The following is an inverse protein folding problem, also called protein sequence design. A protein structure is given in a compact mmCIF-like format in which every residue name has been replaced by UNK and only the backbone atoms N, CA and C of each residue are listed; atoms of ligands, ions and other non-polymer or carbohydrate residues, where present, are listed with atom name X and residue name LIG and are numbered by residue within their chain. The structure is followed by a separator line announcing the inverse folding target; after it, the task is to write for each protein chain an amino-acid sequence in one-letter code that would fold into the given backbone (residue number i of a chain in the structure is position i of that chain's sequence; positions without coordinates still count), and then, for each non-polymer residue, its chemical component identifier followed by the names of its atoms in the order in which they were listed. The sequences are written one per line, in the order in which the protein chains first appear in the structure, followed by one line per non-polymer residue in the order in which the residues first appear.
data_IF_310289933870
#
_entry.id   IF_310289933870
#
_cell.length_a   1.000
_cell.length_b   1.000
_cell.length_c   1.000
_cell.angle_alpha   90.00
_cell.angle_beta   90.00
_cell.angle_gamma   90.00
#
_symmetry.space_group_name_H-M   'P 1'
#
loop_
_entity.id
_entity.type
_entity.pdbx_description
1 polymer ?
#
# COMPACT_ATOMS: atom_id res chain seq x y z
N UNK A 1 -23.76 -0.13 -0.66
CA UNK A 1 -22.82 0.92 -1.48
C UNK A 1 -22.08 0.09 -2.43
N UNK A 2 -21.30 -1.04 -1.76
CA UNK A 2 -20.74 -1.92 -2.57
C UNK A 2 -21.63 -2.58 -3.96
N UNK A 3 -22.77 -3.51 -2.99
CA UNK A 3 -23.60 -4.04 -3.95
C UNK A 3 -23.75 -3.26 -5.48
N UNK A 4 -23.88 -2.10 -5.32
CA UNK A 4 -24.76 -0.98 -6.35
C UNK A 4 -23.49 -0.92 -7.47
N UNK A 5 -22.41 -0.49 -6.74
CA UNK A 5 -21.07 -0.02 -8.02
C UNK A 5 -21.20 -1.67 -8.73
N UNK A 6 -21.09 -2.90 -7.56
CA UNK A 6 -21.12 -4.27 -8.41
C UNK A 6 -22.01 -4.36 -9.80
N UNK A 7 -22.81 -4.23 -9.40
CA UNK A 7 -24.23 -3.92 -10.77
C UNK A 7 -23.96 -2.90 -11.79
N UNK A 8 -23.61 -2.17 -11.26
CA UNK A 8 -22.46 -1.04 -12.36
C UNK A 8 -21.30 -0.90 -13.42
N UNK A 9 -20.41 -1.87 -12.34
CA UNK A 9 -19.20 -2.70 -13.01
C UNK A 9 -20.13 -3.66 -13.83
N UNK A 10 -20.59 -4.59 -13.55
CA UNK A 10 -21.37 -5.77 -14.50
C UNK A 10 -21.87 -4.84 -15.97
N UNK A 11 -22.67 -3.81 -15.48
CA UNK A 11 -23.66 -3.33 -16.74
C UNK A 11 -22.59 -2.65 -17.60
N UNK A 12 -21.18 -1.85 -17.55
CA UNK A 12 -20.33 -1.36 -18.09
C UNK A 12 -19.30 -1.99 -18.94
N UNK A 13 -19.45 -3.72 -18.74
CA UNK A 13 -19.02 -4.65 -19.35
C UNK A 13 -19.57 -5.32 -20.43
N UNK A 14 -20.32 -5.48 -20.39
CA UNK A 14 -21.46 -5.70 -21.78
C UNK A 14 -20.95 -5.27 -22.60
N UNK A 15 -20.87 -5.79 -24.00
CA UNK A 15 -20.76 -4.89 -25.30
C UNK A 15 -21.94 -4.70 -25.75
N UNK A 16 -22.34 -3.47 -25.38
CA UNK A 16 -23.78 -2.57 -25.97
C UNK A 16 -23.30 -2.46 -27.30
N UNK A 17 -24.57 -3.44 -27.93
CA UNK A 17 -24.86 -3.76 -29.34
C UNK A 17 -25.57 -1.86 -29.57
N UNK A 18 -24.68 -1.15 -29.73
CA UNK A 18 -25.30 0.17 -30.36
C UNK A 18 -24.65 1.29 -30.14
N UNK A 19 -23.32 2.01 -30.85
CA UNK A 19 -23.81 3.11 -31.53
C UNK A 19 -22.37 3.66 -32.38
N UNK A 20 -22.19 3.54 -33.61
CA UNK A 20 -20.17 4.11 -33.74
C UNK A 20 -20.20 5.83 -33.79
N UNK A 21 -18.99 5.88 -33.06
CA UNK A 21 -18.67 6.64 -32.64
C UNK A 21 -17.84 7.31 -31.28
N UNK A 22 -16.77 6.99 -30.81
CA UNK A 22 -16.05 7.74 -29.94
C UNK A 22 -16.55 6.89 -28.31
N UNK A 23 -15.75 5.96 -28.28
CA UNK A 23 -16.70 4.92 -27.47
C UNK A 23 -15.84 4.53 -26.43
N UNK A 24 -14.19 4.73 -26.80
CA UNK A 24 -13.13 4.08 -25.57
C UNK A 24 -12.86 4.80 -24.68
N UNK A 25 -13.16 6.45 -24.63
CA UNK A 25 -12.66 6.96 -23.42
C UNK A 25 -14.30 7.30 -22.40
N UNK A 26 -15.26 7.14 -22.89
CA UNK A 26 -16.56 7.76 -22.09
C UNK A 26 -16.14 6.80 -21.01
N UNK A 27 -16.33 5.06 -21.14
CA UNK A 27 -16.26 4.26 -19.93
C UNK A 27 -15.12 4.35 -19.36
N UNK A 28 -13.97 4.88 -19.35
CA UNK A 28 -12.95 4.99 -18.58
C UNK A 28 -13.30 6.04 -17.91
N UNK A 29 -13.43 7.60 -18.24
CA UNK A 29 -13.81 8.77 -17.66
C UNK A 29 -15.19 8.62 -16.33
N UNK A 30 -16.09 7.72 -16.63
CA UNK A 30 -17.00 7.55 -15.95
C UNK A 30 -16.27 6.91 -15.09
N UNK A 31 -15.95 5.78 -14.95
CA UNK A 31 -15.29 4.89 -13.49
C UNK A 31 -14.25 5.58 -13.12
N UNK A 32 -13.42 7.22 -13.29
CA UNK A 32 -12.50 7.41 -12.67
C UNK A 32 -13.77 8.58 -11.71
N UNK A 33 -14.76 8.89 -12.52
CA UNK A 33 -15.47 9.93 -11.40
C UNK A 33 -16.11 9.13 -10.42
N UNK A 34 -16.54 7.82 -10.96
CA UNK A 34 -17.23 7.10 -9.60
C UNK A 34 -15.91 7.00 -8.69
N UNK A 35 -14.68 6.54 -8.87
CA UNK A 35 -13.38 6.66 -7.73
C UNK A 35 -13.92 7.78 -7.34
N UNK A 36 -13.78 9.13 -7.36
CA UNK A 36 -13.04 9.96 -7.07
C UNK A 36 -14.63 10.37 -5.85
N UNK A 37 -15.87 10.40 -6.84
CA UNK A 37 -17.08 10.53 -5.75
C UNK A 37 -17.07 9.60 -4.56
N UNK A 38 -16.65 8.41 -4.86
CA UNK A 38 -16.40 7.27 -3.95
C UNK A 38 -15.11 7.25 -2.84
N UNK A 39 -13.94 7.85 -3.11
CA UNK A 39 -12.85 8.70 -2.16
C UNK A 39 -13.87 9.91 -1.13
N UNK A 40 -14.37 10.72 -1.98
CA UNK A 40 -15.04 11.80 -1.11
C UNK A 40 -15.94 11.60 0.08
N UNK A 41 -16.76 10.32 -0.46
CA UNK A 41 -17.80 9.68 0.34
C UNK A 41 -17.20 9.36 1.62
N UNK A 42 -15.99 8.42 1.22
CA UNK A 42 -15.19 7.56 2.03
C UNK A 42 -14.12 8.77 3.26
N UNK A 43 -13.99 9.76 2.54
CA UNK A 43 -13.14 11.04 3.56
C UNK A 43 -14.35 11.44 4.22
N UNK A 44 -15.44 12.03 3.75
CA UNK A 44 -16.41 12.97 4.01
C UNK A 44 -16.96 11.70 5.85
N UNK A 45 -16.83 10.62 5.53
CA UNK A 45 -17.60 9.31 6.14
C UNK A 45 -16.31 9.29 7.65
N UNK A 46 -15.09 9.13 7.47
CA UNK A 46 -13.91 9.09 7.94
C UNK A 46 -14.26 10.62 9.18
N UNK A 47 -14.27 11.54 8.33
CA UNK A 47 -14.18 12.70 9.48
C UNK A 47 -15.33 12.69 10.63
N UNK A 48 -16.48 11.60 11.00
CA UNK A 48 -17.69 11.83 11.14
C UNK A 48 -17.64 10.80 12.32
N UNK A 49 -16.70 9.85 12.21
CA UNK A 49 -16.34 9.23 13.08
C UNK A 49 -15.01 8.32 13.96
N UNK A 50 -14.01 8.75 14.51
CA UNK A 50 -13.17 8.36 14.71
C UNK A 50 -12.87 6.99 14.52
N UNK A 51 -12.00 7.02 13.62
CA UNK A 51 -11.49 5.32 13.05
C UNK A 51 -12.37 4.55 12.59
N UNK A 52 -13.15 5.21 11.48
CA UNK A 52 -14.37 4.45 11.02
C UNK A 52 -13.32 3.39 9.97
N UNK A 53 -13.77 2.29 10.34
CA UNK A 53 -13.18 1.06 9.70
C UNK A 53 -13.94 0.69 8.37
N UNK A 54 -15.57 1.14 8.28
CA UNK A 54 -16.28 1.14 7.14
C UNK A 54 -15.79 1.94 5.73
N UNK A 55 -15.52 2.82 6.35
CA UNK A 55 -15.24 3.69 5.45
C UNK A 55 -13.77 3.93 5.06
N UNK A 56 -12.99 2.78 5.39
CA UNK A 56 -11.42 2.87 5.07
C UNK A 56 -11.61 1.25 4.42
N UNK A 57 -12.24 0.60 4.93
CA UNK A 57 -12.46 -0.52 4.40
C UNK A 57 -13.22 -0.64 2.82
N UNK A 58 -14.26 0.47 2.80
CA UNK A 58 -14.89 0.63 1.49
C UNK A 58 -13.90 1.19 0.38
N UNK A 59 -13.07 2.34 1.15
CA UNK A 59 -12.10 2.59 0.30
C UNK A 59 -11.15 1.63 -0.18
N UNK A 60 -10.58 0.47 0.40
CA UNK A 60 -9.90 -0.52 0.23
C UNK A 60 -10.83 -1.40 -1.24
N UNK A 61 -11.70 -1.31 -0.78
CA UNK A 61 -12.35 -2.17 -2.23
C UNK A 61 -12.91 -1.31 -3.31
N UNK A 62 -12.80 -0.30 -3.06
CA UNK A 62 -12.74 0.37 -4.68
C UNK A 62 -11.91 0.47 -5.00
N UNK A 63 -10.37 0.67 -4.67
CA UNK A 63 -9.39 0.43 -5.52
C UNK A 63 -9.03 -0.49 -5.88
N UNK A 64 -9.54 -2.06 -4.86
CA UNK A 64 -9.23 -3.34 -5.62
C UNK A 64 -10.11 -3.41 -7.24
N UNK A 65 -11.74 -2.80 -6.80
CA UNK A 65 -12.21 -3.56 -7.72
C UNK A 65 -12.94 -2.59 -8.86
N UNK A 66 -12.69 -1.33 -8.84
CA UNK A 66 -13.12 0.03 -9.71
C UNK A 66 -11.26 0.37 -10.25
N UNK A 67 -10.93 1.12 -9.28
CA UNK A 67 -9.20 1.59 -9.79
C UNK A 67 -8.37 0.83 -9.93
N UNK A 68 -8.44 -0.59 -9.68
CA UNK A 68 -7.42 -1.73 -10.35
C UNK A 68 -5.83 -1.91 -9.82
N UNK A 69 -5.85 -1.06 -8.53
CA UNK A 69 -4.69 -0.50 -8.25
C UNK A 69 -3.64 -0.34 -9.41
N UNK A 70 -3.42 0.58 -9.61
CA UNK A 70 -2.80 0.86 -10.70
C UNK A 70 -1.76 2.11 -10.09
N UNK A 71 -0.93 1.87 -10.35
CA UNK A 71 0.37 2.34 -9.62
C UNK A 71 0.32 4.18 -9.78
N UNK A 72 -0.34 4.80 -10.13
CA UNK A 72 -0.88 6.25 -10.41
C UNK A 72 -1.68 6.11 -9.25
N UNK A 73 -2.87 6.10 -9.36
CA UNK A 73 -3.75 5.99 -8.37
C UNK A 73 -3.36 5.57 -6.74
N UNK A 74 -2.38 4.51 -6.36
CA UNK A 74 -2.02 4.00 -5.18
C UNK A 74 -0.79 5.04 -4.83
N UNK A 75 -0.67 5.88 -5.39
CA UNK A 75 0.69 6.92 -5.54
C UNK A 75 -0.15 8.57 -5.13
N UNK A 76 -1.12 8.87 -6.11
CA UNK A 76 -2.04 9.65 -5.79
C UNK A 76 -2.48 9.72 -3.88
N UNK A 77 -3.42 8.56 -4.11
CA UNK A 77 -4.15 8.21 -2.78
C UNK A 77 -2.65 8.20 -1.33
N UNK A 78 -1.79 7.81 -1.46
CA UNK A 78 -0.98 7.63 -0.48
C UNK A 78 -0.57 9.41 -0.07
N UNK A 79 -0.58 10.25 -1.48
CA UNK A 79 -0.05 11.64 -1.41
C UNK A 79 -1.49 12.23 -0.46
N UNK A 80 -2.65 12.13 -0.88
CA UNK A 80 -4.27 12.65 -0.60
C UNK A 80 -3.96 12.34 0.91
N UNK A 81 -3.78 11.30 1.41
CA UNK A 81 -3.79 10.99 2.81
C UNK A 81 -2.79 10.97 3.83
N UNK A 82 -1.83 11.43 3.08
CA UNK A 82 -0.49 12.29 4.29
C UNK A 82 -1.26 13.29 5.39
N UNK A 83 -1.89 14.36 4.85
CA UNK A 83 -2.65 15.60 5.22
C UNK A 83 -3.72 14.72 6.73
N UNK A 84 -4.51 13.76 5.93
CA UNK A 84 -5.20 13.24 7.03
C UNK A 84 -4.80 12.51 8.05
N UNK A 85 -3.89 11.73 7.91
CA UNK A 85 -2.72 10.96 9.43
C UNK A 85 -2.33 11.85 9.82
N UNK A 86 -1.66 13.15 9.26
CA UNK A 86 -0.80 13.88 10.49
C UNK A 86 -1.98 14.79 11.30
N UNK A 87 -3.36 14.82 10.84
CA UNK A 87 -4.35 15.63 11.79
C UNK A 87 -5.03 14.56 12.56
N UNK A 88 -4.69 13.20 12.24
CA UNK A 88 -5.79 12.65 13.00
C UNK A 88 -5.11 11.09 13.35
N UNK A 89 -3.66 11.60 14.35
CA UNK A 89 -2.50 10.86 14.54
C UNK A 89 -3.15 9.01 15.72
N UNK A 90 -4.44 9.35 15.66
CA UNK A 90 -5.01 7.85 16.62
C UNK A 90 -5.92 7.40 15.51
N UNK A 91 -6.04 7.57 14.51
CA UNK A 91 -6.93 6.58 13.70
C UNK A 91 -6.14 5.54 13.18
N UNK A 92 -6.48 4.27 13.71
CA UNK A 92 -5.74 2.84 12.93
C UNK A 92 -6.18 2.60 12.01
N UNK A 93 -7.64 2.71 11.52
CA UNK A 93 -7.98 2.99 10.45
C UNK A 93 -7.15 3.16 9.04
N UNK A 94 -7.56 4.89 9.33
CA UNK A 94 -6.42 5.37 8.28
C UNK A 94 -4.85 5.06 7.99
N UNK A 95 -3.98 4.66 9.16
CA UNK A 95 -2.57 4.02 9.49
C UNK A 95 -2.83 2.94 8.24
N UNK A 96 -3.74 1.78 9.02
CA UNK A 96 -3.88 0.79 7.89
C UNK A 96 -4.24 0.83 7.04
N UNK A 97 -5.09 1.87 6.55
CA UNK A 97 -5.25 2.10 4.83
C UNK A 97 -4.20 2.89 3.83
N UNK A 98 -2.91 3.10 5.16
CA UNK A 98 -1.64 3.51 4.24
C UNK A 98 -1.17 2.55 3.78
N UNK A 99 -0.67 1.45 5.01
CA UNK A 99 -0.05 0.29 4.66
C UNK A 99 -0.43 -0.58 3.82
N UNK A 100 -1.83 -0.68 3.60
CA UNK A 100 -2.43 -1.09 2.40
C UNK A 100 -2.12 -0.65 1.17
N UNK A 101 -1.82 0.65 0.65
CA UNK A 101 -1.17 1.54 -0.02
C UNK A 101 -0.26 0.69 -0.79
N UNK A 102 0.85 0.93 0.49
CA UNK A 102 2.55 0.25 0.60
C UNK A 102 2.52 -0.40 0.09
N UNK A 103 1.91 -1.52 0.50
CA UNK A 103 2.03 -2.98 0.00
C UNK A 103 1.34 -3.31 -1.14
N UNK A 104 0.11 -2.52 -1.61
CA UNK A 104 -0.03 -2.66 -2.66
C UNK A 104 0.80 -2.37 -3.82
N UNK A 105 1.80 -1.38 -3.36
CA UNK A 105 3.02 -0.55 -5.18
C UNK A 105 4.05 -1.83 -4.19
N UNK A 106 4.52 -2.66 -3.10
CA UNK A 106 5.22 -3.55 -3.04
C UNK A 106 4.91 -4.32 -4.21
N UNK A 107 3.77 -5.75 -4.07
CA UNK A 107 3.05 -6.49 -4.74
C UNK A 107 3.31 -5.98 -5.90
N UNK A 108 2.86 -4.69 -6.67
CA UNK A 108 3.63 -4.19 -7.90
C UNK A 108 4.97 -4.26 -8.39
N UNK A 109 5.45 -4.25 -7.71
CA UNK A 109 6.88 -3.65 -7.97
C UNK A 109 7.52 -5.42 -8.55
N UNK A 110 7.22 -5.80 -7.52
CA UNK A 110 8.01 -7.54 -7.75
C UNK A 110 7.07 -8.14 -8.86
N UNK A 111 5.83 -8.02 -9.55
CA UNK A 111 5.29 -8.49 -10.27
C UNK A 111 5.82 -8.17 -11.43
N UNK A 112 5.94 -6.75 -11.96
CA UNK A 112 6.37 -6.22 -13.30
C UNK A 112 8.06 -6.45 -13.03
N UNK A 113 8.77 -6.95 -11.59
CA UNK A 113 10.15 -7.01 -12.22
C UNK A 113 10.27 -8.54 -12.89
N UNK A 114 9.42 -9.39 -11.77
CA UNK A 114 9.10 -10.64 -12.68
C UNK A 114 8.83 -11.34 -13.96
N UNK A 115 8.02 -10.41 -14.44
CA UNK A 115 7.60 -10.47 -16.25
C UNK A 115 8.64 -9.81 -16.91
N UNK A 116 9.43 -8.64 -16.38
CA UNK A 116 10.18 -8.40 -17.33
C UNK A 116 11.50 -9.45 -17.16
N UNK A 117 12.17 -10.00 -16.11
CA UNK A 117 12.87 -11.13 -16.40
C UNK A 117 12.79 -12.23 -17.07
N UNK A 118 11.48 -12.83 -17.26
CA UNK A 118 10.82 -13.77 -17.95
C UNK A 118 10.96 -13.76 -19.40
N UNK A 119 10.48 -12.25 -19.44
CA UNK A 119 10.79 -11.68 -21.41
C UNK A 119 12.04 -11.61 -21.67
N UNK A 120 12.85 -10.94 -21.02
CA UNK A 120 14.29 -11.54 -21.15
C UNK A 120 15.17 -13.21 -21.19
N UNK A 121 14.56 -13.99 -20.71
CA UNK A 121 14.70 -15.41 -21.04
C UNK A 121 13.95 -16.13 -22.29
N UNK A 122 12.89 -15.81 -22.30
CA UNK A 122 12.61 -16.00 -23.86
C UNK A 122 12.91 -15.66 -25.13
N UNK A 123 13.52 -14.41 -24.97
CA UNK A 123 14.36 -13.55 -26.10
C UNK A 123 15.70 -14.31 -26.33
N UNK A 124 16.56 -14.82 -25.25
CA UNK A 124 17.49 -15.67 -25.19
C UNK A 124 17.11 -16.95 -26.70
N UNK A 125 16.22 -17.40 -26.36
CA UNK A 125 16.15 -18.99 -26.43
C UNK A 125 15.56 -19.15 -28.24
N UNK A 126 16.04 -18.25 -29.04
CA UNK A 126 15.66 -17.97 -30.36
C UNK A 126 16.93 -17.02 -31.76
N UNK A 127 17.66 -17.94 -31.50
CA UNK A 127 18.25 -16.92 -33.18
C UNK A 127 17.96 -17.95 -34.00
N UNK A 128 16.80 -17.15 -34.24
CA UNK A 128 16.92 -17.26 -36.03
C UNK A 128 16.69 -16.27 -36.98
N UNK A 129 17.60 -15.46 -37.47
CA UNK A 129 17.11 -14.76 -38.82
C UNK A 129 16.15 -13.91 -38.80
N UNK A 130 16.71 -12.10 -38.27
CA UNK A 130 16.53 -11.16 -39.05
C UNK A 130 16.29 -11.23 -40.66
N UNK A 131 15.25 -10.74 -41.15
CA UNK A 131 15.57 -9.88 -42.37
C UNK A 131 14.17 -8.86 -42.23
N UNK A 132 14.51 -7.70 -42.37
CA UNK A 132 13.67 -6.53 -42.15
C UNK A 132 12.88 -6.22 -43.15
N UNK A 133 11.85 -5.16 -42.87
CA UNK A 133 11.28 -4.21 -44.16
C UNK A 133 10.46 -3.36 -42.66
N UNK A 134 11.26 -1.77 -43.52
CA UNK A 134 10.44 -0.66 -42.67
C UNK A 134 9.26 -0.39 -42.95
N UNK A 135 8.13 -0.64 -42.19
CA UNK A 135 6.90 0.44 -42.49
C UNK A 135 6.86 1.64 -41.27
N UNK A 136 6.67 2.88 -41.75
CA UNK A 136 6.61 3.92 -41.13
C UNK A 136 5.37 3.66 -40.53
N UNK A 137 4.63 5.09 -39.06
CA UNK A 137 4.08 5.39 -38.70
C UNK A 137 2.83 5.01 -38.50
N UNK A 138 2.80 4.92 -36.77
CA UNK A 138 1.38 5.22 -36.23
C UNK A 138 2.05 5.28 -34.57
N UNK A 139 1.99 6.58 -34.00
CA UNK A 139 2.60 6.65 -32.77
C UNK A 139 0.69 6.60 -31.86
N UNK A 140 1.09 5.56 -31.07
CA UNK A 140 -0.02 5.16 -29.91
C UNK A 140 1.04 5.30 -28.66
N UNK A 141 0.52 6.38 -28.05
CA UNK A 141 1.16 6.64 -26.87
C UNK A 141 1.02 5.25 -25.89
N UNK A 142 2.05 4.26 -25.67
CA UNK A 142 1.77 3.58 -24.60
C UNK A 142 2.73 4.01 -23.36
N UNK A 143 1.42 4.32 -22.54
CA UNK A 143 2.10 5.01 -21.29
C UNK A 143 3.53 4.45 -20.73
N UNK A 144 4.30 5.44 -20.15
CA UNK A 144 5.25 5.75 -19.44
C UNK A 144 5.37 4.80 -18.39
N UNK A 145 5.86 3.29 -17.85
CA UNK A 145 5.60 2.57 -17.43
C UNK A 145 6.84 3.43 -16.19
N UNK A 146 6.44 4.69 -14.84
CA UNK A 146 6.78 5.16 -14.61
C UNK A 146 8.09 4.33 -13.54
N UNK A 147 8.99 3.87 -13.48
CA UNK A 147 9.45 3.31 -12.06
C UNK A 147 9.36 3.85 -11.40
N UNK A 148 8.85 2.72 -10.11
CA UNK A 148 8.10 2.99 -8.91
C UNK A 148 9.57 3.02 -8.06
N UNK A 149 10.06 4.70 -7.44
CA UNK A 149 11.39 4.49 -6.47
C UNK A 149 10.51 4.04 -5.42
N UNK A 150 10.42 2.33 -5.22
CA UNK A 150 9.64 2.02 -3.93
C UNK A 150 10.55 2.59 -2.73
N UNK A 151 11.64 2.15 -2.43
CA UNK A 151 12.50 2.49 -1.67
C UNK A 151 11.94 4.45 -1.06
N UNK A 152 12.41 4.95 -2.02
CA UNK A 152 12.55 6.66 -1.47
C UNK A 152 10.87 6.95 -0.62
N UNK A 153 9.76 5.53 -1.36
CA UNK A 153 8.28 5.83 -1.10
C UNK A 153 8.12 5.03 0.73
N UNK A 154 8.78 4.42 0.70
CA UNK A 154 8.92 3.81 2.54
C UNK A 154 10.29 4.96 3.49
N UNK A 155 10.87 5.42 2.88
CA UNK A 155 12.06 6.52 4.31
C UNK A 155 11.07 7.36 4.04
N UNK A 156 10.18 7.86 3.10
CA UNK A 156 8.97 9.26 3.03
C UNK A 156 8.03 9.00 4.43
N UNK A 157 7.72 7.91 4.23
CA UNK A 157 7.27 7.21 4.98
C UNK A 157 7.28 7.04 6.50
N UNK A 158 8.84 6.46 6.81
CA UNK A 158 9.51 6.92 8.00
C UNK A 158 9.70 7.91 8.58
N UNK A 159 9.81 8.83 7.26
CA UNK A 159 10.35 10.12 8.21
C UNK A 159 8.99 10.66 8.83
N UNK A 160 7.64 10.13 8.16
CA UNK A 160 6.60 10.69 8.57
C UNK A 160 5.99 10.12 9.60
N UNK A 161 6.32 9.20 9.82
CA UNK A 161 6.06 8.08 11.07
C UNK A 161 7.01 9.01 12.33
N UNK A 162 8.07 9.45 12.19
CA UNK A 162 9.33 10.12 13.39
C UNK A 162 8.75 11.19 13.46
N UNK A 163 8.02 12.21 12.02
CA UNK A 163 7.62 13.50 12.61
C UNK A 163 6.57 13.60 13.74
N UNK A 164 5.57 12.62 13.46
CA UNK A 164 4.37 12.09 14.14
C UNK A 164 4.90 11.77 15.42
N UNK A 165 5.19 11.06 15.59
CA UNK A 165 5.93 10.33 17.17
C UNK A 165 6.12 11.31 17.80
N UNK A 166 7.62 12.02 17.09
CA UNK A 166 8.28 13.19 18.03
C UNK A 166 7.04 14.52 18.25
N UNK A 167 6.19 14.99 17.59
CA UNK A 167 5.01 15.60 17.70
C UNK A 167 4.02 15.32 18.43
N UNK A 168 3.63 14.54 18.70
CA UNK A 168 2.41 13.80 19.28
C UNK A 168 2.89 12.60 19.98
N UNK A 169 3.50 12.45 21.07
CA UNK A 169 3.72 11.58 22.08
C UNK A 169 2.64 11.02 22.32
N UNK A 170 2.89 9.82 22.95
CA UNK A 170 1.91 8.87 23.54
C UNK A 170 0.43 8.39 22.60
N UNK A 171 0.86 8.24 21.39
CA UNK A 171 -0.13 7.39 20.50
C UNK A 171 0.19 6.07 20.14
N UNK A 172 0.02 5.00 20.51
CA UNK A 172 0.15 3.75 20.08
C UNK A 172 0.30 3.28 18.68
N UNK A 173 -0.61 4.22 17.55
CA UNK A 173 -1.37 4.10 16.36
C UNK A 173 0.18 4.24 15.84
N UNK A 174 0.86 5.33 15.97
CA UNK A 174 2.01 5.82 15.32
C UNK A 174 2.95 4.96 15.48
N UNK A 175 3.12 4.47 16.77
CA UNK A 175 4.42 3.55 16.68
C UNK A 175 4.17 1.62 16.15
N UNK A 176 2.93 1.48 15.77
CA UNK A 176 2.31 0.21 15.44
C UNK A 176 2.36 0.51 14.07
N UNK A 177 1.87 1.69 13.28
CA UNK A 177 2.61 1.90 11.47
C UNK A 177 3.89 1.82 11.49
N UNK A 178 4.67 2.56 12.07
CA UNK A 178 6.58 2.29 12.36
C UNK A 178 6.74 0.92 12.46
N UNK A 179 6.37 0.17 12.94
CA UNK A 179 6.86 -1.12 13.11
C UNK A 179 6.39 -2.15 11.95
N UNK A 180 5.32 -2.06 11.02
CA UNK A 180 4.95 -2.40 9.78
C UNK A 180 5.64 -1.88 8.61
N UNK A 181 5.89 -0.28 8.37
CA UNK A 181 6.43 0.05 7.61
C UNK A 181 7.96 0.09 7.67
N UNK A 182 8.90 -0.47 9.12
CA UNK A 182 9.83 -0.76 9.03
C UNK A 182 9.98 -2.39 8.30
N UNK A 183 9.31 -3.22 8.65
CA UNK A 183 9.34 -4.33 8.26
C UNK A 183 8.79 -4.33 6.93
N UNK A 184 8.03 -3.50 6.40
CA UNK A 184 8.12 -3.44 4.96
C UNK A 184 9.46 -3.27 4.21
N UNK A 185 10.14 -2.15 4.45
CA UNK A 185 11.68 -1.81 4.36
C UNK A 185 12.65 -2.56 4.28
N UNK A 186 12.91 -3.64 5.03
CA UNK A 186 13.68 -5.12 5.36
C UNK A 186 13.13 -6.41 4.64
N UNK A 187 11.86 -6.31 4.70
CA UNK A 187 11.87 -7.69 3.49
C UNK A 187 11.65 -7.95 2.51
N UNK A 188 12.01 -8.37 1.94
CA UNK A 188 12.37 -8.62 0.15
C UNK A 188 10.83 -9.41 0.03
N UNK A 189 10.86 -9.09 -2.07
CA UNK A 189 9.54 -8.90 -2.38
C UNK A 189 8.91 -10.55 -1.92
N UNK A 190 9.37 -11.86 -1.67
CA UNK A 190 8.56 -12.85 -1.41
C UNK A 190 7.85 -13.06 -0.04
N UNK A 191 8.16 -12.13 1.07
CA UNK A 191 7.34 -12.37 2.37
C UNK A 191 6.08 -11.27 2.61
N UNK A 192 6.08 -10.62 1.16
CA UNK A 192 4.87 -9.71 1.67
C UNK A 192 3.16 -10.16 1.38
N UNK A 193 2.90 -10.87 2.50
CA UNK A 193 1.37 -11.36 2.44
C UNK A 193 0.52 -10.37 1.23
N UNK A 194 -0.40 -10.59 0.57
CA UNK A 194 -1.00 -10.17 -0.30
C UNK A 194 -1.77 -8.98 0.72
N UNK A 195 -1.55 -7.99 0.23
CA UNK A 195 -2.27 -6.65 0.71
C UNK A 195 -3.78 -7.19 1.05
N UNK A 196 -3.93 -7.20 2.63
CA UNK A 196 -5.25 -8.15 3.33
C UNK A 196 -5.81 -7.10 3.70
N UNK A 197 -7.23 -6.76 2.35
CA UNK A 197 -8.09 -6.20 2.73
C UNK A 197 -8.79 -6.02 4.00
N UNK A 198 -9.37 -5.02 4.30
CA UNK A 198 -10.06 -5.27 5.80
C UNK A 198 -11.02 -5.98 5.73
N UNK A 199 -11.76 -6.46 6.75
CA UNK A 199 -12.43 -7.65 6.95
C UNK A 199 -13.66 -7.27 6.92
N UNK A 200 -14.82 -7.05 6.63
CA UNK A 200 -16.20 -6.37 6.82
C UNK A 200 -17.02 -6.94 6.74
N UNK A 201 -16.69 -8.33 6.12
CA UNK A 201 -18.07 -9.41 5.50
C UNK A 201 -18.19 -10.69 6.22
N UNK A 202 -18.33 -10.80 7.57
CA UNK A 202 -18.22 -11.80 8.54
C UNK A 202 -18.94 -12.97 7.97
N UNK A 203 -19.02 -13.99 6.84
CA UNK A 203 -20.10 -15.02 6.96
C UNK A 203 -18.53 -16.31 6.80
N UNK A 204 -18.32 -16.49 7.74
CA UNK A 204 -17.59 -17.84 8.02
C UNK A 204 -17.89 -18.61 9.45
N UNK A 205 -18.87 -18.73 10.04
CA UNK A 205 -19.10 -19.37 11.20
C UNK A 205 -17.93 -21.22 11.02
N UNK A 206 -17.23 -21.13 11.61
CA UNK A 206 -16.29 -22.40 12.59
C UNK A 206 -14.73 -22.67 12.37
N UNK A 207 -14.41 -21.39 13.49
CA UNK A 207 -13.51 -21.52 14.12
C UNK A 207 -13.08 -21.21 14.97
N UNK A 208 -13.30 -21.75 16.54
CA UNK A 208 -12.74 -21.12 17.53
C UNK A 208 -11.49 -20.26 17.96
N UNK A 209 -11.50 -19.28 18.31
CA UNK A 209 -10.28 -18.14 19.71
C UNK A 209 -9.16 -18.18 18.66
N UNK A 210 -9.41 -16.66 17.25
CA UNK A 210 -7.88 -16.12 17.38
C UNK A 210 -7.18 -15.11 18.52
N UNK A 211 -6.80 -15.80 19.55
CA UNK A 211 -6.08 -15.28 20.13
C UNK A 211 -4.93 -14.80 19.79
N UNK A 212 -4.75 -13.32 19.62
CA UNK A 212 -2.88 -13.01 19.23
C UNK A 212 -1.77 -13.89 19.26
N UNK A 213 -1.55 -14.85 18.45
CA UNK A 213 -0.59 -15.89 18.29
C UNK A 213 0.31 -14.97 17.80
N UNK A 214 1.65 -14.69 18.71
CA UNK A 214 3.00 -14.47 17.74
C UNK A 214 3.57 -15.68 17.01
N UNK A 215 3.55 -15.64 16.07
CA UNK A 215 4.62 -16.70 14.89
C UNK A 215 5.23 -16.15 14.36
N UNK A 216 6.42 -16.34 15.55
CA UNK A 216 8.24 -16.37 15.28
C UNK A 216 8.50 -17.63 14.48
N UNK A 217 8.53 -17.36 13.23
CA UNK A 217 9.02 -18.20 12.24
C UNK A 217 10.43 -17.69 11.30
N UNK A 218 11.37 -18.15 11.71
CA UNK A 218 12.55 -17.48 11.38
C UNK A 218 12.68 -17.92 9.87
N UNK A 219 12.77 -16.83 8.64
CA UNK A 219 13.23 -17.23 7.40
C UNK A 219 14.37 -16.50 7.49
N UNK A 220 15.56 -17.51 6.74
CA UNK A 220 17.13 -17.82 6.95
C UNK A 220 17.24 -16.32 5.81
N UNK A 221 18.09 -15.65 6.43
CA UNK A 221 18.45 -14.11 5.58
C UNK A 221 19.18 -13.65 4.31
N UNK A 222 18.31 -13.07 3.32
CA UNK A 222 19.08 -12.18 2.04
C UNK A 222 19.77 -11.48 2.56
N UNK A 223 20.92 -10.51 1.56
CA UNK A 223 21.60 -9.64 2.02
C UNK A 223 21.19 -7.94 2.01
N UNK A 224 20.88 -7.76 3.33
CA UNK A 224 21.42 -5.80 3.59
C UNK A 224 21.16 -5.54 2.08
N UNK A 225 20.21 -4.60 1.65
CA UNK A 225 20.48 -3.56 0.77
C UNK A 225 20.20 -2.13 1.69
N UNK A 226 20.77 -1.51 1.46
CA UNK A 226 21.54 -0.07 1.82
C UNK A 226 20.00 0.60 1.42
N UNK A 227 18.64 0.77 2.64
CA UNK A 227 18.04 1.50 2.89
C UNK A 227 18.75 1.77 4.62
N UNK A 228 17.69 3.04 4.90
CA UNK A 228 17.86 4.18 6.22
C UNK A 228 18.59 2.96 6.96
N UNK A 229 19.89 3.10 7.32
CA UNK A 229 19.99 1.64 8.19
C UNK A 229 19.06 1.52 9.58
N UNK A 230 19.17 0.57 10.32
CA UNK A 230 18.97 0.16 11.17
C UNK A 230 19.39 0.71 12.86
N UNK A 231 20.44 1.77 12.27
CA UNK A 231 21.07 2.29 13.69
C UNK A 231 20.32 3.62 13.86
N UNK A 232 19.86 3.91 12.52
CA UNK A 232 18.71 5.31 12.90
C UNK A 232 18.10 5.17 13.33
N UNK A 233 17.50 3.94 13.14
CA UNK A 233 15.82 3.79 14.16
C UNK A 233 16.28 3.70 15.53
N UNK A 234 17.48 2.90 15.82
CA UNK A 234 18.46 2.96 17.27
C UNK A 234 18.46 4.49 18.07
N UNK A 235 19.14 5.38 17.02
CA UNK A 235 19.20 6.27 17.59
C UNK A 235 17.78 7.35 17.99
N UNK A 236 16.87 7.00 16.92
CA UNK A 236 15.31 7.72 16.84
C UNK A 236 14.64 7.20 18.78
N UNK A 237 15.22 6.25 18.76
CA UNK A 237 14.59 5.37 19.69
C UNK A 237 15.19 5.45 21.29
N UNK A 238 16.39 5.55 21.14
CA UNK A 238 17.11 6.00 22.20
C UNK A 238 17.03 7.53 22.49
N UNK A 239 16.74 8.21 21.82
CA UNK A 239 16.62 10.03 21.85
C UNK A 239 15.38 10.23 22.39
N UNK A 240 14.36 9.34 22.05
CA UNK A 240 12.51 9.45 22.37
C UNK A 240 12.70 8.93 24.22
N UNK A 241 13.33 7.91 24.19
CA UNK A 241 13.33 7.47 25.32
C UNK A 241 14.21 8.02 26.62
N UNK A 242 15.24 9.35 25.72
CA UNK A 242 16.16 9.74 26.75
C UNK A 242 15.55 11.07 27.40
N UNK A 243 14.30 11.64 26.25
CA UNK A 243 13.88 13.29 26.46
C UNK A 243 12.45 12.76 26.57
N UNK A 244 11.55 12.04 26.65
CA UNK A 244 10.32 11.72 26.79
C UNK A 244 9.95 12.25 28.24
N UNK A 245 8.92 12.80 28.41
CA UNK A 245 8.00 12.54 29.67
C UNK A 245 6.79 12.27 29.78
N UNK A 246 6.01 11.46 29.01
CA UNK A 246 5.07 11.05 28.59
C UNK A 246 5.15 9.50 28.75
N UNK A 247 4.57 9.20 29.53
CA UNK A 247 4.35 7.31 30.19
C UNK A 247 4.13 6.67 29.49
N UNK A 248 3.46 7.09 28.04
CA UNK A 248 2.80 5.84 26.99
C UNK A 248 3.93 6.22 26.23
N UNK A 249 4.34 6.98 25.73
CA UNK A 249 5.51 7.16 24.34
C UNK A 249 6.66 6.18 25.08
N UNK A 250 7.30 6.81 26.43
CA UNK A 250 8.16 5.90 27.48
C UNK A 250 8.18 4.31 26.92
N UNK A 251 6.62 3.74 27.24
CA UNK A 251 6.05 2.82 27.29
C UNK A 251 5.69 2.26 25.68
N UNK A 252 5.41 2.80 24.72
CA UNK A 252 5.50 2.65 23.44
C UNK A 252 6.86 2.02 22.90
N UNK A 253 7.89 3.67 22.83
CA UNK A 253 9.03 3.76 22.66
C UNK A 253 9.97 2.25 23.41
N UNK A 254 9.44 1.54 24.44
CA UNK A 254 10.35 0.24 25.06
C UNK A 254 9.98 -0.49 23.99
N UNK A 255 8.81 -1.01 23.68
CA UNK A 255 8.26 -1.83 23.60
C UNK A 255 8.49 -2.21 21.69
N UNK A 256 9.21 -1.05 21.08
CA UNK A 256 9.19 -0.68 19.80
C UNK A 256 10.66 -1.10 19.70
N UNK A 257 11.72 -0.69 20.68
CA UNK A 257 13.15 -1.23 21.09
C UNK A 257 12.90 -2.66 21.15
N UNK A 258 12.30 -3.08 22.31
CA UNK A 258 12.48 -5.06 21.76
C UNK A 258 12.07 -5.12 20.90
N UNK A 259 10.73 -5.05 20.01
CA UNK A 259 10.87 -5.12 19.02
C UNK A 259 11.56 -5.53 17.67
N UNK A 260 12.50 -4.24 17.75
CA UNK A 260 13.70 -4.19 16.76
C UNK A 260 14.57 -4.88 17.07
N UNK A 261 15.23 -4.99 18.24
CA UNK A 261 16.24 -6.14 18.52
C UNK A 261 15.79 -7.80 18.08
N UNK A 262 14.54 -7.61 18.46
CA UNK A 262 13.92 -9.38 17.64
C UNK A 262 14.12 -9.40 16.12
N UNK A 263 13.48 -8.41 15.76
CA UNK A 263 13.41 -7.84 14.20
C UNK A 263 15.09 -7.73 13.57
N UNK A 264 15.83 -7.43 14.27
CA UNK A 264 17.20 -7.33 13.62
C UNK A 264 18.22 -8.63 14.30
N UNK A 265 17.30 -9.08 14.65
CA UNK A 265 18.40 -10.53 15.39
C UNK A 265 19.85 -10.13 15.98
N UNK A 266 20.11 -8.79 16.92
CA UNK A 266 21.08 -8.76 17.45
C UNK A 266 20.82 -8.82 19.25
#
# INVERSE_FOLDING_TARGET
RRWVLQQLIQENSLPSLATKGNLGAAPVERIHRLVQEEMNVCSEAAGRYPSNYNAWSHRIWVLQHLAKLTVKVLLDELSSTKYWVSMHVSDHSGFHYRQFLLNSLICRTVTDNNILVQNQMVNEQNPSLQKGEESAGTEAACAEEQSVDLPRRLDEEMELCTELIDNYPGHETLWCHSDETLSNSHHGPAASHMAQAMDVDGLNESSSKQGYTQETKRLKRAPVQDSLGPEMEYQFVDKVLSTCRDVDQARFATAYRKWLVTFLGQ
#
